data_IF_009369368457
#
_entry.id   IF_009369368457
#
_cell.length_a   1.000
_cell.length_b   1.000
_cell.length_c   1.000
_cell.angle_alpha   90.00
_cell.angle_beta   90.00
_cell.angle_gamma   90.00
#
_symmetry.space_group_name_H-M   'P 1'
#
loop_
_entity.id
_entity.type
_entity.pdbx_description
1 polymer ?
#
# COMPACT_ATOMS: atom_id res chain seq x y z
N UNK A 1 -27.59 -63.56 -4.39
CA UNK A 1 -26.06 -63.29 -4.35
C UNK A 1 -26.34 -62.47 -2.85
N UNK A 2 -26.01 -63.30 -1.79
CA UNK A 2 -25.70 -62.31 -0.39
C UNK A 2 -24.35 -62.26 0.05
N UNK A 3 -24.26 -60.99 0.13
CA UNK A 3 -22.63 -60.52 0.55
C UNK A 3 -22.93 -60.15 2.06
N UNK A 4 -21.75 -60.82 3.00
CA UNK A 4 -21.84 -60.86 4.51
C UNK A 4 -21.19 -59.97 5.36
N UNK A 5 -21.50 -58.96 5.83
CA UNK A 5 -20.92 -58.59 7.14
C UNK A 5 -19.17 -58.58 7.25
N UNK A 6 -18.62 -57.43 8.01
CA UNK A 6 -18.26 -57.64 9.18
C UNK A 6 -17.43 -55.87 9.65
N UNK A 7 -17.47 -55.47 10.61
CA UNK A 7 -16.64 -54.88 11.90
C UNK A 7 -16.54 -53.57 11.70
N UNK A 8 -17.10 -53.12 12.12
CA UNK A 8 -16.58 -52.25 13.45
C UNK A 8 -15.10 -51.67 14.08
N UNK A 9 -14.78 -50.89 14.04
CA UNK A 9 -13.75 -49.89 14.87
C UNK A 9 -14.29 -48.92 15.60
N UNK A 10 -13.82 -49.20 17.04
CA UNK A 10 -14.56 -48.34 17.98
C UNK A 10 -13.13 -47.32 18.27
N UNK A 11 -13.47 -46.41 18.43
CA UNK A 11 -12.20 -45.54 18.54
C UNK A 11 -13.05 -43.95 18.98
N UNK A 12 -13.09 -44.26 20.39
CA UNK A 12 -13.06 -43.28 21.34
C UNK A 12 -12.32 -42.29 21.78
N UNK A 13 -12.06 -41.28 21.15
CA UNK A 13 -10.78 -40.05 22.15
C UNK A 13 -11.80 -38.79 22.68
N UNK A 14 -12.30 -39.03 23.91
CA UNK A 14 -12.91 -37.84 24.27
C UNK A 14 -11.83 -37.07 25.39
N UNK A 15 -11.83 -35.95 24.52
CA UNK A 15 -10.92 -34.54 24.74
C UNK A 15 -11.49 -33.54 25.11
N UNK A 16 -11.94 -33.22 26.40
CA UNK A 16 -12.98 -32.01 27.04
C UNK A 16 -11.72 -31.44 27.54
N UNK A 17 -12.06 -30.85 26.54
CA UNK A 17 -11.44 -28.87 26.62
C UNK A 17 -12.51 -27.91 27.34
N UNK A 18 -12.56 -28.15 28.91
CA UNK A 18 -13.40 -26.95 29.58
C UNK A 18 -13.30 -25.75 29.33
N UNK A 19 -14.56 -24.90 29.17
CA UNK A 19 -14.40 -23.65 29.59
C UNK A 19 -13.39 -22.82 30.47
N UNK A 20 -12.96 -22.33 29.82
CA UNK A 20 -12.55 -20.83 30.50
C UNK A 20 -12.83 -19.63 29.78
N UNK A 21 -13.57 -19.02 31.10
CA UNK A 21 -13.82 -18.08 31.39
C UNK A 21 -14.04 -17.05 30.45
N UNK A 22 -15.43 -16.37 30.87
CA UNK A 22 -15.98 -15.17 30.55
C UNK A 22 -14.69 -13.95 30.63
N UNK A 23 -13.98 -13.44 29.63
CA UNK A 23 -13.73 -12.16 29.91
C UNK A 23 -15.14 -11.22 29.92
N UNK A 24 -15.11 -10.75 31.59
CA UNK A 24 -16.01 -9.61 31.02
C UNK A 24 -15.32 -8.43 30.07
N UNK A 25 -16.31 -7.58 29.87
CA UNK A 25 -16.14 -6.77 28.91
C UNK A 25 -16.08 -5.91 30.05
N UNK A 26 -14.84 -5.56 30.97
CA UNK A 26 -14.32 -4.57 31.95
C UNK A 26 -14.34 -3.06 30.89
N UNK A 27 -15.63 -2.40 30.85
CA UNK A 27 -15.56 -1.19 30.09
C UNK A 27 -14.19 -0.25 30.84
N UNK A 28 -13.28 -0.53 30.80
CA UNK A 28 -11.71 0.53 31.12
C UNK A 28 -12.02 1.49 30.57
N UNK A 29 -12.62 2.64 30.96
CA UNK A 29 -12.69 3.87 31.06
C UNK A 29 -11.06 4.16 30.86
N UNK A 30 -10.21 4.11 30.57
CA UNK A 30 -8.83 4.43 30.61
C UNK A 30 -8.82 4.79 29.05
N UNK A 31 -9.23 6.26 28.90
CA UNK A 31 -9.14 7.36 27.86
C UNK A 31 -7.40 7.30 27.64
N UNK A 32 -6.68 6.05 27.73
CA UNK A 32 -5.24 5.78 27.05
C UNK A 32 -5.07 6.16 25.94
N UNK A 33 -4.95 7.23 25.40
CA UNK A 33 -4.71 7.84 24.35
C UNK A 33 -3.81 7.09 23.21
N UNK A 34 -4.62 6.79 21.93
CA UNK A 34 -4.37 5.66 21.42
C UNK A 34 -2.88 6.03 21.60
N UNK A 35 -2.00 4.45 21.62
CA UNK A 35 -0.17 4.83 21.48
C UNK A 35 0.10 5.84 20.13
N UNK A 36 0.69 6.33 20.17
CA UNK A 36 1.03 7.52 19.46
C UNK A 36 1.69 6.56 18.19
N UNK A 37 0.87 6.53 17.05
CA UNK A 37 2.14 5.73 15.81
C UNK A 37 3.73 6.09 15.95
N UNK A 38 4.10 4.76 15.85
CA UNK A 38 5.61 5.23 15.70
C UNK A 38 6.30 5.84 14.69
N UNK A 39 7.07 6.88 14.68
CA UNK A 39 7.32 7.83 14.29
C UNK A 39 9.29 8.07 14.25
N UNK A 40 9.77 8.63 13.68
CA UNK A 40 11.11 8.91 13.88
C UNK A 40 11.36 10.15 12.18
N UNK A 41 12.13 11.34 12.66
CA UNK A 41 12.54 12.26 11.91
C UNK A 41 13.12 11.13 10.91
N UNK A 42 12.34 11.31 9.74
CA UNK A 42 13.07 11.41 8.17
C UNK A 42 14.11 11.99 7.95
N UNK A 43 15.07 11.80 7.76
CA UNK A 43 16.52 12.21 6.75
C UNK A 43 15.84 13.19 6.02
N UNK A 44 16.81 14.19 5.36
CA UNK A 44 16.31 14.97 3.80
C UNK A 44 16.90 14.82 2.87
N UNK A 45 17.51 13.78 2.71
CA UNK A 45 18.16 13.51 1.69
C UNK A 45 16.83 12.59 0.56
N UNK A 46 15.75 11.68 1.43
CA UNK A 46 14.60 11.39 0.75
C UNK A 46 13.12 12.24 1.50
N UNK A 47 13.21 12.99 2.17
CA UNK A 47 12.43 13.29 3.04
C UNK A 47 11.90 14.98 2.63
N UNK A 48 10.89 15.28 2.28
CA UNK A 48 10.37 17.06 2.02
C UNK A 48 9.76 17.59 0.92
N UNK A 49 10.40 16.37 -0.15
CA UNK A 49 9.95 16.49 -1.42
C UNK A 49 8.81 15.04 -2.07
N UNK A 50 8.27 15.54 -3.12
CA UNK A 50 7.78 14.33 -4.32
C UNK A 50 8.44 13.67 -5.34
N UNK A 51 9.29 12.26 -4.74
CA UNK A 51 9.32 11.84 -5.57
C UNK A 51 8.38 11.06 -7.11
N UNK A 52 8.71 10.84 -8.08
CA UNK A 52 7.91 10.24 -9.17
C UNK A 52 8.14 9.36 -10.06
N UNK A 53 7.76 8.05 -10.07
CA UNK A 53 8.25 7.07 -11.22
C UNK A 53 8.21 7.15 -12.07
N UNK A 54 8.93 6.86 -13.06
CA UNK A 54 8.89 6.78 -14.90
C UNK A 54 8.73 5.11 -14.58
N UNK A 55 7.51 4.95 -15.24
CA UNK A 55 7.07 4.14 -16.08
C UNK A 55 6.72 4.55 -17.58
N UNK A 56 7.64 3.59 -18.14
CA UNK A 56 7.64 3.73 -20.15
C UNK A 56 6.22 5.03 -20.54
N UNK A 57 5.06 4.90 -19.66
CA UNK A 57 3.85 5.38 -19.78
C UNK A 57 4.04 6.89 -19.29
N UNK A 58 4.84 7.54 -18.55
CA UNK A 58 5.49 8.47 -17.64
C UNK A 58 6.69 9.19 -18.41
N UNK A 59 7.05 9.27 -19.21
CA UNK A 59 7.94 10.25 -19.46
C UNK A 59 7.19 11.97 -20.12
N UNK A 60 5.96 12.03 -19.43
CA UNK A 60 5.47 13.07 -19.62
C UNK A 60 6.08 13.91 -18.70
N UNK A 61 6.53 15.27 -18.40
CA UNK A 61 6.52 16.16 -17.75
C UNK A 61 5.82 16.74 -16.64
N UNK A 62 4.77 16.67 -17.54
CA UNK A 62 3.41 16.71 -16.68
C UNK A 62 2.54 16.50 -15.78
N UNK A 63 3.25 15.17 -15.53
CA UNK A 63 3.02 14.05 -14.76
C UNK A 63 3.53 14.15 -13.21
N UNK A 64 3.42 15.22 -12.67
CA UNK A 64 3.74 15.46 -11.08
C UNK A 64 2.69 14.13 -10.27
N UNK A 65 3.73 13.97 -9.30
CA UNK A 65 3.09 13.07 -8.16
C UNK A 65 2.14 13.78 -7.81
N UNK A 66 1.17 13.26 -7.70
CA UNK A 66 -0.50 13.98 -7.29
C UNK A 66 -1.71 13.03 -6.67
N UNK A 67 -1.18 13.62 -5.57
CA UNK A 67 -2.02 13.27 -3.91
C UNK A 67 -3.55 12.57 -4.08
N UNK A 68 -4.23 13.21 -5.43
CA UNK A 68 -5.54 13.13 -5.74
C UNK A 68 -6.27 11.82 -6.25
N UNK A 69 -5.40 10.97 -6.28
CA UNK A 69 -5.38 9.72 -6.94
C UNK A 69 -6.51 8.58 -6.05
N UNK A 70 -6.84 9.24 -4.72
CA UNK A 70 -7.31 8.36 -3.39
C UNK A 70 -7.72 9.66 -2.44
N UNK A 71 -8.83 10.22 -1.92
CA UNK A 71 -8.98 10.42 -1.00
C UNK A 71 -9.49 9.93 0.34
N UNK A 72 -8.72 9.52 1.49
CA UNK A 72 -8.82 9.16 2.57
C UNK A 72 -9.68 9.33 3.30
N UNK A 73 -10.48 10.38 3.24
CA UNK A 73 -11.14 11.30 4.28
C UNK A 73 -12.63 11.00 3.74
N UNK A 74 -13.20 11.20 1.95
CA UNK A 74 -14.33 10.10 1.61
C UNK A 74 -14.19 9.02 0.95
N UNK A 75 -13.06 8.10 0.78
CA UNK A 75 -12.77 6.75 0.32
C UNK A 75 -13.12 6.97 -1.53
N UNK A 76 -13.07 8.32 -2.06
CA UNK A 76 -12.91 8.37 -3.40
C UNK A 76 -12.07 8.33 -4.00
N UNK A 77 -12.36 7.51 -4.97
CA UNK A 77 -10.85 7.48 -6.00
C UNK A 77 -11.27 8.57 -7.30
N UNK A 78 -9.68 8.70 -7.93
CA UNK A 78 -9.62 10.11 -8.60
C UNK A 78 -10.69 10.94 -8.72
N UNK A 79 -10.83 11.60 -7.28
CA UNK A 79 -11.79 12.57 -7.47
C UNK A 79 -12.90 12.65 -8.31
N UNK A 80 -13.42 11.23 -8.14
CA UNK A 80 -14.75 10.96 -9.23
C UNK A 80 -14.52 11.09 -10.73
N UNK A 81 -13.20 11.39 -11.25
CA UNK A 81 -13.28 10.98 -12.55
C UNK A 81 -13.29 9.50 -13.18
N UNK A 82 -13.68 9.26 -14.52
CA UNK A 82 -14.43 7.41 -14.74
C UNK A 82 -12.96 7.15 -14.44
N UNK A 83 -11.73 7.48 -15.54
CA UNK A 83 -10.71 6.90 -15.45
C UNK A 83 -9.49 7.51 -14.52
N UNK A 84 -8.15 7.39 -14.21
CA UNK A 84 -7.35 8.16 -14.16
C UNK A 84 -6.85 9.05 -14.99
N UNK A 85 -7.02 8.85 -16.43
CA UNK A 85 -6.98 9.76 -17.50
C UNK A 85 -7.45 11.19 -17.47
N UNK A 86 -8.38 10.95 -17.10
CA UNK A 86 -9.15 11.89 -17.19
C UNK A 86 -9.05 13.20 -16.12
N UNK A 87 -8.40 12.73 -15.03
CA UNK A 87 -8.35 13.41 -13.76
C UNK A 87 -7.29 14.70 -14.20
N UNK A 88 -7.92 15.67 -13.69
CA UNK A 88 -6.89 16.79 -13.86
C UNK A 88 -6.81 17.37 -12.40
N UNK A 89 -5.37 17.63 -11.83
CA UNK A 89 -4.40 17.08 -12.81
C UNK A 89 -4.13 15.26 -12.62
N UNK A 90 -3.47 14.84 -14.03
CA UNK A 90 -3.56 13.58 -13.77
C UNK A 90 -2.67 12.65 -12.51
N UNK A 91 -3.16 11.59 -12.27
CA UNK A 91 -2.47 10.72 -11.38
C UNK A 91 -1.13 10.80 -11.24
N UNK A 92 -0.07 10.69 -10.66
CA UNK A 92 1.20 10.44 -11.00
C UNK A 92 1.61 9.12 -9.78
N UNK A 93 2.31 8.47 -10.47
CA UNK A 93 3.20 7.29 -9.68
C UNK A 93 4.13 7.98 -8.69
N UNK A 94 4.39 7.63 -7.65
CA UNK A 94 5.36 8.50 -6.90
C UNK A 94 5.06 7.98 -5.19
N UNK A 95 5.85 8.04 -4.41
CA UNK A 95 6.37 8.29 -3.32
C UNK A 95 6.50 9.68 -2.22
N UNK A 96 6.23 10.09 -1.33
CA UNK A 96 6.39 11.46 -0.60
C UNK A 96 6.66 10.94 0.97
N UNK A 97 7.82 11.40 1.35
CA UNK A 97 8.12 11.35 2.88
C UNK A 97 8.18 12.93 3.18
N UNK A 98 7.43 12.92 4.52
CA UNK A 98 7.96 14.14 4.98
C UNK A 98 8.70 14.28 6.43
N UNK A 99 8.99 15.32 6.81
CA UNK A 99 10.20 15.53 7.93
C UNK A 99 9.76 14.82 8.91
N UNK A 100 8.46 14.97 9.45
CA UNK A 100 8.16 14.14 10.74
C UNK A 100 7.63 12.77 10.65
N UNK A 101 8.21 11.93 9.44
CA UNK A 101 7.41 10.62 9.29
C UNK A 101 6.49 9.81 8.80
N UNK A 102 5.37 11.05 8.74
CA UNK A 102 4.43 10.87 7.60
C UNK A 102 4.52 10.85 6.04
N UNK A 103 4.31 9.29 5.40
CA UNK A 103 4.66 9.33 3.93
C UNK A 103 3.18 8.91 3.38
N UNK A 104 3.24 8.74 1.94
CA UNK A 104 2.31 8.58 1.22
C UNK A 104 3.03 7.92 0.07
N UNK A 105 2.30 6.66 -0.54
CA UNK A 105 2.68 6.05 -1.82
C UNK A 105 1.87 5.91 -2.42
N UNK A 106 1.75 6.47 -4.16
CA UNK A 106 0.63 6.06 -5.28
C UNK A 106 1.20 4.96 -6.21
N UNK A 107 0.89 4.03 -6.72
CA UNK A 107 1.48 3.56 -8.10
C UNK A 107 0.34 2.73 -8.55
N UNK A 108 0.20 2.90 -10.23
CA UNK A 108 -0.69 2.30 -11.09
C UNK A 108 -0.24 2.29 -12.21
N UNK A 109 -0.35 0.73 -12.85
CA UNK A 109 0.73 -0.19 -13.71
C UNK A 109 -1.28 -0.29 -14.40
N UNK A 110 -0.86 -0.44 -16.11
CA UNK A 110 -2.19 -0.38 -17.25
C UNK A 110 -1.85 -1.63 -17.85
N UNK A 111 -2.66 -2.27 -18.56
CA UNK A 111 -2.39 -3.53 -19.69
C UNK A 111 -1.66 -3.10 -20.85
N UNK A 112 -1.37 -1.67 -21.05
CA UNK A 112 -0.32 -1.62 -22.56
C UNK A 112 -1.67 -0.02 -23.30
N UNK A 113 -1.32 -0.21 -24.12
CA UNK A 113 -1.73 0.69 -25.49
C UNK A 113 -3.54 0.28 -26.07
N UNK A 114 -4.46 1.24 -26.42
CA UNK A 114 -5.58 0.09 -26.48
C UNK A 114 -6.76 0.99 -26.52
N UNK A 115 -7.75 0.42 -26.93
CA UNK A 115 -9.05 0.79 -26.05
C UNK A 115 -10.07 -0.03 -25.08
N UNK A 116 -9.39 -1.09 -24.94
CA UNK A 116 -9.81 -2.11 -23.40
C UNK A 116 -8.83 -2.15 -22.38
N UNK A 117 -8.64 -1.00 -21.91
CA UNK A 117 -7.43 -1.06 -21.05
C UNK A 117 -7.47 -1.70 -19.71
N UNK A 118 -7.36 -2.18 -18.81
CA UNK A 118 -7.19 -2.81 -17.32
C UNK A 118 -5.87 -1.94 -16.22
N UNK A 119 -6.41 -1.45 -15.77
CA UNK A 119 -5.77 -0.56 -14.44
C UNK A 119 -5.97 -1.37 -13.22
N UNK A 120 -4.55 -1.16 -12.33
CA UNK A 120 -4.33 -1.94 -11.09
C UNK A 120 -3.75 -0.64 -10.21
N UNK A 121 -4.29 0.06 -9.10
CA UNK A 121 -3.94 1.02 -8.67
C UNK A 121 -4.13 0.85 -7.06
N UNK A 122 -2.56 1.28 -6.41
CA UNK A 122 -1.84 1.49 -4.94
C UNK A 122 -1.78 2.16 -4.72
N UNK A 123 -2.84 2.84 -3.24
CA UNK A 123 -2.61 3.71 -2.33
C UNK A 123 -2.48 3.32 -0.93
N UNK A 124 -1.14 3.65 -0.14
CA UNK A 124 -0.54 3.63 1.04
C UNK A 124 -0.20 4.84 1.69
N UNK A 125 -1.15 5.16 2.70
CA UNK A 125 -0.41 5.93 3.75
C UNK A 125 -0.35 5.88 4.88
N UNK A 126 0.67 6.79 5.82
CA UNK A 126 0.81 6.28 7.67
C UNK A 126 1.83 6.95 8.22
N UNK A 127 2.63 6.27 9.26
CA UNK A 127 3.93 7.16 9.30
C UNK A 127 5.26 5.55 9.32
N UNK A 128 6.77 6.29 9.14
CA UNK A 128 7.40 5.90 8.78
C UNK A 128 8.40 6.05 10.20
N UNK A 129 9.24 4.78 10.37
CA UNK A 129 10.19 4.99 11.62
C UNK A 129 11.84 4.44 10.60
N UNK A 130 13.05 5.20 10.22
CA UNK A 130 14.10 5.33 9.94
C UNK A 130 15.26 5.08 10.58
N UNK A 131 15.80 3.94 10.14
CA UNK A 131 17.33 3.74 10.66
C UNK A 131 18.09 3.47 9.73
N UNK A 132 19.07 4.82 9.57
CA UNK A 132 20.20 4.46 8.29
C UNK A 132 19.47 4.50 7.04
N UNK A 133 19.59 3.58 6.09
CA UNK A 133 18.89 3.30 4.62
C UNK A 133 17.70 2.18 4.93
N UNK A 134 17.41 1.87 6.43
CA UNK A 134 16.06 0.85 6.44
C UNK A 134 14.96 1.50 7.04
N UNK A 135 13.75 1.76 6.23
CA UNK A 135 13.04 2.63 6.53
C UNK A 135 11.72 1.32 7.29
N UNK A 136 11.51 1.24 8.47
CA UNK A 136 10.07 0.44 8.30
C UNK A 136 8.34 1.54 8.67
N UNK A 137 8.09 0.99 7.65
CA UNK A 137 6.48 1.73 7.56
C UNK A 137 5.62 1.30 8.56
N UNK A 138 4.32 2.34 8.70
CA UNK A 138 3.31 1.58 9.69
C UNK A 138 1.98 2.06 8.98
N UNK A 139 1.60 1.61 8.21
CA UNK A 139 0.86 1.89 6.84
C UNK A 139 -1.04 2.23 7.95
N UNK A 140 -1.22 3.80 7.69
CA UNK A 140 -2.74 3.45 8.42
C UNK A 140 -3.83 3.24 7.61
N UNK A 141 -3.44 2.93 5.81
CA UNK A 141 -4.25 3.01 5.56
C UNK A 141 -3.17 2.09 4.04
N UNK A 142 -4.03 1.37 3.52
CA UNK A 142 -3.39 0.42 2.36
C UNK A 142 -4.83 0.05 1.60
N UNK A 143 -4.60 0.36 0.36
CA UNK A 143 -5.59 -0.22 -0.58
C UNK A 143 -5.08 -0.59 -1.47
N UNK A 144 -5.83 -1.72 -2.37
CA UNK A 144 -5.82 -1.51 -3.75
C UNK A 144 -7.06 -1.21 -4.77
N UNK A 145 -7.13 -0.93 -5.58
CA UNK A 145 -8.24 -0.92 -6.96
C UNK A 145 -7.67 -1.68 -8.46
N UNK A 146 -8.56 -2.20 -8.83
CA UNK A 146 -8.30 -2.56 -10.11
C UNK A 146 -9.86 -2.67 -11.10
N UNK A 147 -9.99 -1.49 -12.54
CA UNK A 147 -10.47 -1.74 -12.52
C UNK A 147 -10.36 -2.04 -14.53
N UNK A 148 -11.40 -2.87 -14.73
CA UNK A 148 -11.06 -3.68 -16.62
C UNK A 148 -12.35 -3.22 -17.00
N UNK A 149 -11.84 -2.33 -18.29
CA UNK A 149 -12.79 -1.84 -19.37
C UNK A 149 -13.16 -3.07 -20.40
N UNK A 150 -12.51 -4.14 -20.44
CA UNK A 150 -13.54 -5.00 -21.21
C UNK A 150 -13.65 -5.92 -20.40
N UNK A 151 -13.84 -5.86 -18.80
CA UNK A 151 -14.66 -7.51 -17.97
C UNK A 151 -14.63 -6.30 -16.67
N UNK A 152 -15.94 -5.87 -16.68
CA UNK A 152 -16.12 -5.28 -15.37
C UNK A 152 -16.71 -6.04 -14.03
N UNK A 153 -16.78 -7.44 -14.06
CA UNK A 153 -16.69 -8.46 -13.08
C UNK A 153 -15.84 -8.39 -12.63
N UNK A 154 -14.48 -8.11 -13.27
CA UNK A 154 -13.20 -8.61 -12.38
C UNK A 154 -12.71 -7.34 -11.37
N UNK A 155 -13.38 -5.95 -11.52
CA UNK A 155 -13.19 -5.09 -11.05
C UNK A 155 -13.22 -4.95 -9.40
N UNK A 156 -11.94 -4.70 -8.59
CA UNK A 156 -12.35 -4.64 -7.05
C UNK A 156 -11.47 -3.09 -6.68
N UNK A 157 -12.63 -3.21 -5.34
CA UNK A 157 -11.64 -2.06 -4.47
C UNK A 157 -11.63 -2.77 -3.20
N UNK A 158 -10.37 -3.45 -2.62
CA UNK A 158 -10.00 -3.05 -1.39
C UNK A 158 -8.96 -3.08 -0.78
N UNK A 159 -9.30 -2.95 0.97
CA UNK A 159 -8.14 -2.66 1.51
C UNK A 159 -7.33 -3.57 1.38
N UNK A 160 -5.77 -3.39 2.13
CA UNK A 160 -4.89 -4.63 2.04
C UNK A 160 -4.61 -4.21 3.35
N UNK A 161 -3.66 -5.60 4.27
CA UNK A 161 -3.05 -5.66 5.49
C UNK A 161 -2.53 -4.65 6.04
N UNK A 162 -2.64 -3.79 6.93
CA UNK A 162 -2.03 -2.93 7.31
C UNK A 162 -0.33 -3.25 8.05
N UNK A 163 -0.30 -4.31 7.86
CA UNK A 163 1.23 -4.90 9.04
C UNK A 163 2.35 -3.84 8.60
N UNK A 164 3.20 -3.87 9.10
CA UNK A 164 4.47 -2.89 9.23
C UNK A 164 5.27 -3.40 7.75
N UNK A 165 5.89 -2.90 7.58
CA UNK A 165 6.54 -3.23 6.55
C UNK A 165 8.10 -2.91 6.23
N UNK A 166 9.19 -3.51 6.11
CA UNK A 166 10.86 -2.72 5.83
C UNK A 166 10.98 -2.48 4.51
N UNK A 167 11.47 -0.96 3.90
CA UNK A 167 11.68 -1.37 3.22
C UNK A 167 13.21 -0.65 3.10
N UNK A 168 14.89 -0.47 2.03
CA UNK A 168 15.40 0.03 2.02
C UNK A 168 15.38 1.40 0.92
N UNK A 169 16.40 2.08 0.90
CA UNK A 169 16.61 3.28 0.00
C UNK A 169 17.83 3.69 -0.21
N UNK A 170 18.05 4.00 -1.53
CA UNK A 170 19.45 4.55 -2.05
C UNK A 170 19.05 6.32 -3.09
N UNK A 171 19.94 6.86 -2.21
CA UNK A 171 19.58 8.43 -3.29
C UNK A 171 20.58 8.67 -4.05
N UNK A 172 20.59 9.12 -5.26
CA UNK A 172 21.35 9.29 -6.29
C UNK A 172 21.51 10.60 -6.65
N UNK A 173 22.16 11.62 -6.69
CA UNK A 173 21.83 12.92 -7.56
C UNK A 173 23.22 12.78 -8.75
N UNK A 174 22.39 13.30 -10.07
CA UNK A 174 23.05 13.49 -11.13
C UNK A 174 22.96 15.03 -11.07
N UNK A 175 24.10 15.21 -12.27
CA UNK A 175 24.16 16.71 -12.67
C UNK A 175 23.63 17.35 -13.50
N UNK A 176 22.61 16.67 -13.91
CA UNK A 176 21.89 17.86 -14.91
C UNK A 176 20.65 18.16 -14.08
N UNK A 177 20.27 18.30 -13.06
CA UNK A 177 19.20 19.07 -12.45
C UNK A 177 17.86 17.87 -11.71
N UNK A 178 18.84 16.24 -11.73
CA UNK A 178 17.70 15.38 -11.47
C UNK A 178 18.11 14.45 -10.40
N UNK A 179 17.32 14.07 -9.25
CA UNK A 179 18.01 12.86 -8.52
C UNK A 179 16.82 11.33 -8.62
N UNK A 180 17.62 10.44 -7.95
CA UNK A 180 16.46 9.38 -7.87
C UNK A 180 16.67 8.77 -6.59
N UNK A 181 16.08 8.26 -6.40
CA UNK A 181 15.45 7.13 -5.23
C UNK A 181 15.25 5.98 -5.84
N UNK A 182 16.37 4.73 -4.69
CA UNK A 182 15.67 3.46 -5.38
C UNK A 182 14.76 2.88 -3.98
N UNK A 183 14.00 2.08 -3.78
CA UNK A 183 13.20 1.86 -3.11
C UNK A 183 13.15 0.53 -3.33
N UNK A 184 14.23 -0.13 -2.30
CA UNK A 184 14.51 -1.79 -2.53
C UNK A 184 13.08 -2.20 -1.11
N UNK A 185 12.10 -2.97 -1.70
CA UNK A 185 11.35 -3.86 -0.99
C UNK A 185 11.00 -4.61 -0.11
N UNK A 186 10.56 -5.38 0.56
CA UNK A 186 10.30 -6.63 1.15
C UNK A 186 10.67 -7.72 0.77
N UNK A 187 9.95 -7.91 -0.58
CA UNK A 187 10.77 -8.90 -2.09
C UNK A 187 11.52 -8.74 -2.63
N UNK A 188 12.49 -7.99 -2.41
CA UNK A 188 13.84 -7.20 -3.20
C UNK A 188 13.19 -6.67 -4.37
N UNK A 189 12.36 -6.76 -4.87
CA UNK A 189 11.95 -5.75 -6.15
C UNK A 189 12.47 -4.07 -5.73
N UNK A 190 12.98 -3.85 -6.71
CA UNK A 190 13.47 -2.53 -6.84
C UNK A 190 12.17 -1.19 -7.78
N UNK A 191 12.13 -0.22 -6.89
CA UNK A 191 11.28 0.91 -7.77
C UNK A 191 11.92 1.68 -7.50
N UNK A 192 12.57 2.56 -9.07
CA UNK A 192 12.90 3.88 -8.51
C UNK A 192 12.05 4.92 -9.22
N UNK A 193 11.87 6.38 -8.84
CA UNK A 193 11.48 7.06 -8.25
C UNK A 193 12.39 8.92 -8.77
N UNK A 194 12.37 9.20 -9.64
CA UNK A 194 12.92 10.40 -9.58
C UNK A 194 12.24 12.05 -8.92
N UNK A 195 12.95 12.52 -9.40
CA UNK A 195 13.08 14.45 -8.73
C UNK A 195 13.38 15.23 -9.46
N UNK A 196 12.76 16.57 -9.96
CA UNK A 196 14.16 17.29 -10.59
C UNK A 196 14.24 18.90 -9.75
N UNK A 197 15.41 19.08 -9.43
CA UNK A 197 15.89 20.01 -8.63
C UNK A 197 15.97 21.31 -8.77
#
# INVERSE_FOLDING_TARGET
MRLKLLRSITGTALATILLSLNIACKKNKDDKGTPATPRTDITTDIAGDSWFGLDEANMDPDLHFNLTVYNPTTGIWFNNAPTPWDMVPRPGNGIRFSANGDFEICRFTSSGLGGLKSYAFFYMKGTAEQKGTDITLHPTIYRNKYNSVSDPSLDYDRELPRDAMKIKYATHRYTNGWDHVDITWSDNTVTRYYRKY
#
